data_IF_358988200894
#
_entry.id   IF_358988200894
#
_cell.length_a   1.000
_cell.length_b   1.000
_cell.length_c   1.000
_cell.angle_alpha   90.00
_cell.angle_beta   90.00
_cell.angle_gamma   90.00
#
_symmetry.space_group_name_H-M   'P 1'
#
loop_
_entity.id
_entity.type
_entity.pdbx_description
1 polymer ?
#
# COMPACT_ATOMS: atom_id res chain seq x y z
N UNK A 1 39.42 -9.41 -0.98
CA UNK A 1 37.71 -9.91 -0.66
C UNK A 1 37.63 -11.71 -0.97
N UNK A 2 37.62 -11.88 0.53
CA UNK A 2 37.89 -13.69 -0.08
C UNK A 2 36.16 -14.21 -1.15
N UNK A 3 36.71 -14.98 -1.85
CA UNK A 3 35.57 -15.76 -1.90
C UNK A 3 34.76 -16.52 -0.93
N UNK A 4 33.33 -16.01 -0.98
CA UNK A 4 32.54 -16.23 -0.30
C UNK A 4 31.91 -17.87 -0.88
N UNK A 5 32.52 -19.19 -0.21
CA UNK A 5 32.28 -20.49 -0.96
C UNK A 5 31.04 -20.71 -1.50
N UNK A 6 30.56 -20.96 -3.00
CA UNK A 6 30.04 -21.06 -3.73
C UNK A 6 28.98 -22.15 -2.73
N UNK A 7 29.06 -23.14 -2.08
CA UNK A 7 28.55 -24.22 -1.36
C UNK A 7 27.40 -23.74 -0.39
N UNK A 8 27.76 -22.53 0.19
CA UNK A 8 27.57 -21.55 1.19
C UNK A 8 26.55 -20.80 0.57
N UNK A 9 26.45 -20.21 -0.74
CA UNK A 9 25.18 -19.42 -1.04
C UNK A 9 24.42 -20.55 -1.28
N UNK A 10 24.66 -21.81 -2.30
CA UNK A 10 23.42 -22.71 -2.83
C UNK A 10 22.94 -23.38 -1.70
N UNK A 11 23.55 -24.02 -0.37
CA UNK A 11 22.90 -23.82 1.08
C UNK A 11 21.79 -23.13 1.64
N UNK A 12 22.02 -21.96 1.64
CA UNK A 12 21.17 -20.92 2.16
C UNK A 12 20.46 -20.38 1.08
N UNK A 13 20.16 -20.61 -0.22
CA UNK A 13 19.44 -20.41 -1.09
C UNK A 13 18.39 -21.32 -0.91
N UNK A 14 19.05 -22.87 -1.24
CA UNK A 14 17.88 -23.40 -0.86
C UNK A 14 16.70 -23.56 0.42
N UNK A 15 17.48 -23.47 1.44
CA UNK A 15 17.17 -22.98 2.47
C UNK A 15 16.06 -21.97 2.49
N UNK A 16 16.55 -21.02 2.06
CA UNK A 16 15.41 -19.75 1.55
C UNK A 16 14.37 -19.85 0.80
N UNK A 17 14.27 -20.63 -0.02
CA UNK A 17 13.31 -21.10 -1.32
C UNK A 17 12.37 -21.92 -0.44
N UNK A 18 12.88 -23.27 0.31
CA UNK A 18 12.22 -24.14 0.95
C UNK A 18 11.00 -23.40 2.54
N UNK A 19 11.82 -22.35 3.02
CA UNK A 19 11.14 -21.24 4.04
C UNK A 19 10.01 -20.63 3.75
N UNK A 20 10.30 -20.25 2.58
CA UNK A 20 9.14 -19.59 1.66
C UNK A 20 8.46 -19.90 0.89
N UNK A 21 8.66 -21.04 0.78
CA UNK A 21 7.40 -22.32 0.29
C UNK A 21 6.32 -22.48 1.36
N UNK A 22 6.97 -22.65 3.05
CA UNK A 22 6.05 -22.93 3.72
C UNK A 22 5.35 -21.70 4.14
N UNK A 23 5.77 -20.11 3.85
CA UNK A 23 5.09 -19.48 4.15
C UNK A 23 3.60 -18.91 3.13
N UNK A 24 2.99 -18.46 4.09
CA UNK A 24 1.52 -18.20 3.25
C UNK A 24 0.58 -17.11 3.74
N UNK A 25 0.05 -15.97 3.16
CA UNK A 25 -0.70 -15.26 2.68
C UNK A 25 -2.61 -15.52 3.33
N UNK A 26 -3.07 -15.30 4.14
CA UNK A 26 -4.55 -15.69 4.48
C UNK A 26 -5.09 -15.15 3.54
N UNK A 27 -5.63 -15.41 2.49
CA UNK A 27 -6.62 -14.50 1.63
C UNK A 27 -8.24 -14.91 1.32
N UNK A 28 -8.78 -13.60 1.77
CA UNK A 28 -10.27 -13.59 1.77
C UNK A 28 -10.96 -13.06 0.98
N UNK A 29 -11.65 -13.87 0.38
CA UNK A 29 -12.49 -12.85 -0.74
C UNK A 29 -14.15 -12.60 -0.02
N UNK A 30 -14.68 -11.41 -0.33
CA UNK A 30 -15.74 -10.95 0.01
C UNK A 30 -16.55 -10.73 -1.10
N UNK A 31 -17.96 -12.34 -1.09
CA UNK A 31 -19.16 -11.88 -1.67
C UNK A 31 -20.01 -10.84 -1.43
N UNK A 32 -19.44 -9.49 -1.71
CA UNK A 32 -20.59 -8.42 -0.88
C UNK A 32 -22.06 -8.41 -0.85
N UNK A 33 -22.38 -9.28 -2.20
CA UNK A 33 -24.13 -9.63 -2.81
C UNK A 33 -24.37 -10.57 -2.12
N UNK A 34 -24.03 -11.75 -1.27
CA UNK A 34 -24.39 -12.59 -0.50
C UNK A 34 -24.13 -12.87 0.77
N UNK A 35 -23.40 -11.75 1.01
CA UNK A 35 -22.75 -11.48 2.43
C UNK A 35 -21.83 -13.05 2.74
N UNK A 36 -21.39 -13.22 1.74
CA UNK A 36 -20.41 -14.58 2.38
C UNK A 36 -19.43 -14.02 2.20
N UNK A 37 -18.04 -15.31 2.73
CA UNK A 37 -17.28 -14.74 3.33
C UNK A 37 -16.18 -16.13 2.56
N UNK A 38 -15.03 -16.14 1.75
CA UNK A 38 -14.57 -17.46 1.59
C UNK A 38 -12.79 -17.35 1.60
N UNK A 39 -12.14 -18.33 2.05
CA UNK A 39 -10.53 -18.22 2.48
C UNK A 39 -9.74 -19.21 2.14
N UNK A 40 -8.68 -18.81 1.66
CA UNK A 40 -7.47 -19.82 1.26
C UNK A 40 -6.41 -19.13 1.82
N UNK A 41 -5.47 -20.31 1.88
CA UNK A 41 -3.90 -20.10 2.41
C UNK A 41 -3.40 -20.04 0.79
N UNK A 42 -2.77 -19.12 0.26
CA UNK A 42 -1.78 -18.71 -0.50
C UNK A 42 -0.62 -18.27 -0.48
N UNK A 43 0.60 -19.03 -1.44
CA UNK A 43 1.85 -19.26 -0.73
C UNK A 43 2.21 -17.69 -1.68
N UNK A 44 3.35 -17.15 -0.31
CA UNK A 44 4.09 -16.10 -1.17
C UNK A 44 4.92 -16.05 -2.31
N UNK A 45 4.93 -14.99 -3.06
CA UNK A 45 5.46 -15.19 -4.41
C UNK A 45 6.43 -15.66 -4.56
N UNK A 46 7.11 -16.21 -5.29
CA UNK A 46 8.75 -15.97 -5.56
C UNK A 46 9.76 -15.34 -5.99
N UNK A 47 9.33 -14.11 -6.57
CA UNK A 47 9.82 -13.23 -7.43
C UNK A 47 9.89 -13.40 -8.93
N UNK A 48 10.08 -15.04 -8.94
CA UNK A 48 11.05 -15.18 -10.10
C UNK A 48 9.74 -15.31 -11.31
N UNK A 49 8.91 -15.53 -11.18
CA UNK A 49 8.13 -15.31 -12.14
C UNK A 49 7.76 -13.86 -12.99
N UNK A 50 8.13 -13.48 -13.99
CA UNK A 50 8.29 -12.53 -14.70
C UNK A 50 7.24 -11.92 -15.43
N UNK A 51 6.02 -12.36 -14.48
CA UNK A 51 4.83 -11.52 -15.09
C UNK A 51 3.88 -11.92 -13.63
N UNK A 52 3.77 -10.21 -13.37
CA UNK A 52 2.90 -10.65 -11.89
C UNK A 52 1.53 -11.02 -12.37
N UNK A 53 1.22 -12.09 -10.94
CA UNK A 53 0.18 -12.58 -10.77
C UNK A 53 -0.56 -11.87 -11.20
N UNK A 54 -2.12 -12.04 -12.52
CA UNK A 54 -2.89 -11.42 -12.60
C UNK A 54 -4.05 -11.98 -11.81
N UNK A 55 -5.05 -11.35 -11.26
CA UNK A 55 -5.68 -11.63 -10.82
C UNK A 55 -6.76 -13.03 -10.26
N UNK A 56 -5.94 -13.67 -11.50
CA UNK A 56 -6.91 -14.87 -12.14
C UNK A 56 -6.09 -16.17 -11.58
N UNK A 57 -4.23 -15.53 -11.60
CA UNK A 57 -3.58 -16.68 -10.99
C UNK A 57 -3.55 -16.66 -9.50
N UNK A 58 -3.83 -15.86 -9.05
CA UNK A 58 -4.12 -15.79 -7.34
C UNK A 58 -4.84 -16.89 -6.82
N UNK A 59 -6.24 -16.98 -7.74
CA UNK A 59 -6.99 -17.90 -7.44
C UNK A 59 -6.95 -19.37 -7.65
N UNK A 60 -5.67 -19.20 -8.85
CA UNK A 60 -5.46 -21.19 -9.09
C UNK A 60 -4.50 -21.71 -8.41
N UNK A 61 -3.64 -21.06 -7.39
CA UNK A 61 -2.68 -21.59 -7.07
C UNK A 61 -2.73 -21.80 -5.18
N UNK A 62 -4.49 -21.01 -5.08
CA UNK A 62 -5.07 -21.16 -3.16
C UNK A 62 -4.70 -22.58 -2.86
N UNK A 63 -4.28 -22.71 -1.48
CA UNK A 63 -4.43 -23.89 -0.84
C UNK A 63 -5.55 -23.91 0.09
N UNK A 64 -6.38 -25.25 0.41
CA UNK A 64 -7.07 -25.17 1.17
C UNK A 64 -6.38 -24.83 2.87
N UNK A 65 -7.51 -24.02 3.77
CA UNK A 65 -7.16 -23.74 4.88
C UNK A 65 -6.51 -24.70 5.71
N UNK A 66 -7.02 -25.53 5.65
CA UNK A 66 -6.78 -27.18 6.07
C UNK A 66 -5.74 -27.41 6.49
N UNK A 67 -5.25 -27.15 4.84
CA UNK A 67 -3.82 -28.26 4.50
C UNK A 67 -2.38 -27.36 4.70
N UNK A 68 -2.54 -26.47 5.70
CA UNK A 68 -1.77 -25.46 5.89
C UNK A 68 -1.83 -25.63 7.29
N UNK A 69 -0.48 -25.38 8.06
CA UNK A 69 -0.50 -24.91 9.58
C UNK A 69 -0.02 -23.62 9.70
N UNK A 70 -1.26 -23.35 10.04
CA UNK A 70 -1.99 -21.85 10.41
C UNK A 70 -0.52 -20.80 10.98
N UNK A 71 0.46 -21.91 11.42
CA UNK A 71 1.23 -20.51 12.29
C UNK A 71 2.89 -20.36 11.34
N UNK A 72 2.41 -20.63 9.78
CA UNK A 72 3.17 -19.93 8.88
C UNK A 72 2.62 -19.32 7.83
N UNK A 73 1.07 -18.93 8.29
CA UNK A 73 0.34 -17.47 7.85
C UNK A 73 1.02 -16.53 8.76
N UNK A 74 1.71 -15.98 7.80
CA UNK A 74 2.33 -14.30 8.09
C UNK A 74 1.76 -13.09 7.94
N UNK A 75 0.77 -13.08 7.03
CA UNK A 75 -0.21 -12.18 6.48
C UNK A 75 -1.40 -12.59 6.05
N UNK A 76 -2.30 -11.69 6.18
CA UNK A 76 -3.45 -11.85 5.21
C UNK A 76 -4.22 -10.63 4.40
N UNK A 77 -4.91 -10.88 3.29
CA UNK A 77 -5.50 -10.11 2.27
C UNK A 77 -7.32 -10.26 2.47
N UNK A 78 -7.88 -9.19 2.86
CA UNK A 78 -9.02 -8.95 2.71
C UNK A 78 -9.49 -8.47 1.05
N UNK A 79 -10.48 -8.92 0.49
CA UNK A 79 -10.67 -8.25 -0.77
C UNK A 79 -12.24 -8.37 -1.53
N UNK A 80 -12.54 -7.39 -1.59
CA UNK A 80 -14.03 -7.72 -2.22
C UNK A 80 -13.70 -8.20 -4.00
N UNK A 81 -14.70 -8.93 -4.26
CA UNK A 81 -14.59 -9.72 -5.16
C UNK A 81 -16.03 -9.38 -5.92
N UNK A 82 -15.77 -8.83 -6.88
CA UNK A 82 -16.95 -7.87 -7.91
C UNK A 82 -17.33 -8.98 -9.07
N UNK A 83 -16.95 -10.71 -9.39
CA UNK A 83 -17.44 -11.31 -10.04
C UNK A 83 -17.82 -12.32 -9.34
N UNK A 84 -19.31 -13.14 -10.38
CA UNK A 84 -19.86 -14.08 -9.50
C UNK A 84 -18.61 -14.84 -9.29
N UNK A 85 -18.75 -15.61 -8.25
CA UNK A 85 -18.07 -16.75 -7.29
C UNK A 85 -18.51 -18.16 -8.00
N UNK A 86 -19.03 -18.22 -9.05
CA UNK A 86 -19.26 -19.74 -9.50
C UNK A 86 -18.35 -20.21 -9.98
N UNK A 87 -17.21 -20.03 -10.24
CA UNK A 87 -15.81 -20.92 -10.72
C UNK A 87 -14.70 -20.62 -9.45
N UNK A 88 -15.00 -20.08 -8.14
CA UNK A 88 -13.92 -20.57 -7.26
C UNK A 88 -13.78 -22.06 -7.25
N UNK A 89 -12.09 -21.87 -6.88
CA UNK A 89 -11.55 -23.39 -7.08
C UNK A 89 -12.18 -23.85 -6.02
N UNK A 90 -12.17 -25.29 -5.83
CA UNK A 90 -12.50 -26.14 -4.08
C UNK A 90 -11.70 -25.98 -3.15
N UNK A 91 -10.75 -25.56 -3.01
CA UNK A 91 -9.85 -24.69 -2.18
C UNK A 91 -9.89 -23.90 -1.45
N UNK A 92 -11.09 -22.82 -2.09
CA UNK A 92 -11.86 -21.99 -1.44
C UNK A 92 -12.83 -22.39 -0.03
N UNK A 93 -12.98 -22.02 1.29
CA UNK A 93 -13.94 -22.30 1.98
C UNK A 93 -14.54 -21.48 2.52
N UNK A 94 -15.91 -21.65 2.29
CA UNK A 94 -16.90 -20.37 3.14
C UNK A 94 -16.61 -20.76 4.86
N UNK A 95 -16.63 -18.90 5.27
CA UNK A 95 -16.04 -18.77 6.94
C UNK A 95 -17.11 -17.77 7.05
N UNK A 96 -17.30 -17.73 8.62
CA UNK A 96 -17.79 -17.03 9.47
C UNK A 96 -17.19 -15.74 9.59
N UNK A 97 -17.24 -14.06 9.57
CA UNK A 97 -17.17 -13.06 10.29
C UNK A 97 -16.35 -13.42 11.51
N UNK A 98 -17.21 -14.04 12.29
CA UNK A 98 -16.57 -14.26 13.61
C UNK A 98 -15.03 -14.94 13.60
N UNK A 99 -15.14 -16.33 12.46
CA UNK A 99 -14.10 -16.95 11.84
C UNK A 99 -13.32 -16.09 11.31
N UNK A 100 -13.13 -15.36 10.84
CA UNK A 100 -12.22 -14.67 10.57
C UNK A 100 -11.82 -13.77 11.13
N UNK A 101 -12.05 -13.36 12.24
CA UNK A 101 -11.55 -12.36 13.30
C UNK A 101 -10.66 -13.37 14.00
N UNK A 102 -11.14 -14.49 14.38
CA UNK A 102 -10.30 -15.79 14.98
C UNK A 102 -8.60 -15.89 13.73
N UNK A 103 -9.29 -15.94 12.65
CA UNK A 103 -8.04 -16.12 11.72
C UNK A 103 -6.83 -14.72 11.72
N UNK A 104 -7.52 -13.77 11.76
CA UNK A 104 -6.73 -12.30 11.43
C UNK A 104 -6.19 -12.25 13.10
N UNK A 105 -6.99 -12.28 14.01
CA UNK A 105 -5.95 -11.97 15.80
C UNK A 105 -4.61 -12.69 15.88
N UNK A 106 -4.49 -14.38 14.91
CA UNK A 106 -2.96 -15.32 15.35
C UNK A 106 -2.54 -14.27 14.01
N UNK A 107 -2.40 -13.59 13.46
CA UNK A 107 -1.35 -13.51 12.17
C UNK A 107 -0.90 -12.02 12.85
N UNK A 108 0.36 -11.73 13.38
CA UNK A 108 0.63 -10.85 14.13
C UNK A 108 0.76 -9.88 13.05
N UNK A 109 1.39 -8.37 13.52
CA UNK A 109 1.04 -7.46 12.27
C UNK A 109 3.10 -7.45 12.26
N UNK A 110 3.28 -7.67 10.55
CA UNK A 110 4.50 -7.80 10.91
C UNK A 110 5.61 -6.93 11.29
N UNK A 111 5.27 -5.71 11.85
CA UNK A 111 5.99 -4.71 11.84
C UNK A 111 6.23 -4.26 13.56
N UNK A 112 5.91 -5.13 14.43
CA UNK A 112 5.50 -4.96 15.97
C UNK A 112 7.29 -4.58 16.23
N UNK A 113 8.03 -3.91 15.68
CA UNK A 113 9.15 -3.20 16.03
C UNK A 113 9.97 -2.31 15.41
N UNK A 114 9.78 -2.33 13.78
CA UNK A 114 10.45 -1.44 13.36
C UNK A 114 9.65 -1.09 12.01
N UNK A 115 9.59 0.12 11.16
CA UNK A 115 8.96 -0.01 10.38
C UNK A 115 9.55 -1.06 9.32
N UNK A 116 8.62 -1.10 7.85
CA UNK A 116 10.03 -1.94 6.79
C UNK A 116 10.59 -0.85 6.34
N UNK A 117 11.93 -1.10 5.80
CA UNK A 117 12.55 -0.35 4.79
C UNK A 117 12.03 0.05 3.16
N UNK A 118 11.18 -1.12 2.78
CA UNK A 118 10.23 -0.56 1.86
C UNK A 118 9.01 -1.38 1.87
N UNK A 119 8.24 -1.00 1.25
CA UNK A 119 6.24 -1.58 1.27
C UNK A 119 6.41 -2.21 0.29
N UNK A 120 5.56 -3.45 0.68
CA UNK A 120 5.64 -4.29 -0.55
C UNK A 120 4.05 -4.99 -0.17
N UNK A 121 3.85 -4.76 -1.21
CA UNK A 121 2.06 -4.89 -1.40
C UNK A 121 1.53 -6.30 -0.90
N UNK A 122 2.36 -7.73 -1.55
CA UNK A 122 2.35 -8.86 -1.76
C UNK A 122 2.53 -9.59 -0.01
N UNK A 123 3.26 -8.34 0.77
CA UNK A 123 3.62 -9.39 2.39
C UNK A 123 3.29 -8.37 3.04
N UNK A 124 1.94 -8.01 2.68
CA UNK A 124 1.31 -6.61 3.67
C UNK A 124 -0.02 -7.01 4.40
N UNK A 125 -0.59 -6.69 5.09
CA UNK A 125 -1.87 -6.90 5.97
C UNK A 125 -2.54 -5.86 5.24
N UNK A 126 -3.28 -6.80 4.35
CA UNK A 126 -4.24 -5.56 3.21
C UNK A 126 -5.42 -6.11 3.50
N UNK A 127 -6.68 -4.81 3.55
CA UNK A 127 -7.48 -4.50 3.78
C UNK A 127 -8.18 -3.79 2.09
N UNK A 128 -8.63 -4.30 1.08
CA UNK A 128 -9.06 -4.09 -0.41
C UNK A 128 -10.84 -4.20 -0.49
N UNK A 129 -11.32 -3.23 0.14
CA UNK A 129 -12.80 -3.49 0.12
C UNK A 129 -13.22 -2.22 -0.48
N UNK A 130 -14.20 -3.01 -2.22
CA UNK A 130 -14.38 -2.41 -2.86
C UNK A 130 -16.28 -2.51 -2.58
N UNK A 131 -16.93 -1.53 -2.62
CA UNK A 131 -18.76 -1.54 -2.39
C UNK A 131 -18.87 -3.02 -1.48
N UNK A 132 -20.26 -2.37 -1.42
CA UNK A 132 -20.95 -3.46 -0.41
C UNK A 132 -21.18 -3.84 1.62
N UNK A 133 -22.26 -3.80 1.74
CA UNK A 133 -22.86 -3.56 3.97
C UNK A 133 -21.87 -4.66 4.13
N UNK A 134 -21.39 -5.33 3.78
CA UNK A 134 -19.65 -6.09 4.47
C UNK A 134 -18.33 -5.36 4.63
N UNK A 135 -18.55 -4.29 3.86
CA UNK A 135 -17.05 -3.72 4.12
C UNK A 135 -17.36 -2.71 5.47
N UNK A 136 -18.60 -2.45 6.40
CA UNK A 136 -19.02 -1.64 7.46
C UNK A 136 -18.40 -2.94 8.30
N UNK A 137 -18.81 -4.16 8.17
CA UNK A 137 -18.88 -5.01 9.01
C UNK A 137 -17.64 -5.52 9.62
N UNK A 138 -16.66 -5.50 7.99
CA UNK A 138 -15.23 -5.53 8.34
C UNK A 138 -14.36 -4.71 8.98
N UNK A 139 -14.67 -3.07 8.31
CA UNK A 139 -13.99 -2.20 9.29
C UNK A 139 -14.58 -2.45 10.87
N UNK A 140 -16.12 -2.31 11.19
CA UNK A 140 -16.34 -2.78 12.28
C UNK A 140 -15.19 -3.49 13.16
N UNK A 141 -14.65 -4.85 12.52
CA UNK A 141 -13.99 -5.48 13.37
C UNK A 141 -12.91 -4.85 13.77
N UNK A 142 -12.01 -4.19 13.47
CA UNK A 142 -10.45 -3.57 13.50
C UNK A 142 -9.15 -4.44 13.01
N UNK A 143 -9.69 -4.65 12.03
CA UNK A 143 -8.71 -5.36 11.59
C UNK A 143 -7.03 -5.25 11.88
N UNK A 144 -5.84 -5.83 12.18
CA UNK A 144 -4.54 -4.97 12.44
C UNK A 144 -3.90 -5.05 11.09
N UNK A 145 -3.87 -3.97 9.86
CA UNK A 145 -3.41 -3.88 9.01
C UNK A 145 -2.57 -2.48 9.04
N UNK A 146 -1.78 -2.86 7.89
CA UNK A 146 -0.68 -2.05 7.19
C UNK A 146 -1.17 -1.28 6.20
N UNK A 147 -1.78 -1.92 5.54
CA UNK A 147 -1.99 -1.25 4.11
C UNK A 147 -3.89 -1.25 3.58
N UNK A 148 -4.73 -0.16 3.23
CA UNK A 148 -5.83 -0.08 2.81
C UNK A 148 -5.84 0.20 1.68
N UNK A 149 -7.19 -0.12 1.09
CA UNK A 149 -7.46 0.15 -0.09
C UNK A 149 -9.06 -0.19 -0.14
N UNK A 150 -9.68 0.91 0.28
CA UNK A 150 -11.37 1.52 0.02
C UNK A 150 -11.20 2.45 -1.09
N UNK A 151 -12.10 1.53 -1.63
CA UNK A 151 -13.14 1.86 -2.96
C UNK A 151 -14.09 1.80 -3.13
N UNK A 152 -15.07 2.87 -2.49
CA UNK A 152 -16.33 2.49 -2.28
C UNK A 152 -17.21 3.71 -2.01
N UNK A 153 -18.40 3.55 -2.09
CA UNK A 153 -19.18 5.27 -1.92
C UNK A 153 -20.20 4.72 -0.44
N UNK A 154 -19.95 4.01 -0.36
CA UNK A 154 -21.08 3.73 0.79
C UNK A 154 -19.61 4.70 2.35
N UNK A 155 -21.11 5.30 2.93
CA UNK A 155 -20.91 6.03 4.43
C UNK A 155 -20.58 5.35 5.35
N UNK A 156 -19.22 5.23 5.63
CA UNK A 156 -18.59 4.59 7.19
C UNK A 156 -18.98 4.86 8.30
N UNK A 157 -20.15 6.41 8.19
CA UNK A 157 -20.41 6.94 9.76
C UNK A 157 -19.01 7.22 11.02
N UNK A 158 -18.81 6.66 12.08
CA UNK A 158 -17.80 6.67 12.85
C UNK A 158 -16.89 5.45 12.90
N UNK A 159 -17.51 4.67 12.40
CA UNK A 159 -16.83 3.18 12.27
C UNK A 159 -15.62 3.48 11.32
N UNK A 160 -15.44 3.71 10.12
CA UNK A 160 -14.25 4.39 9.95
C UNK A 160 -13.13 5.35 10.58
N UNK A 161 -13.62 6.26 11.08
CA UNK A 161 -12.68 7.01 12.18
C UNK A 161 -12.49 6.13 12.78
N UNK A 162 -13.02 5.37 13.96
CA UNK A 162 -12.47 4.30 14.82
C UNK A 162 -11.58 3.29 14.72
N UNK A 163 -11.60 2.64 13.44
CA UNK A 163 -11.12 2.01 12.90
C UNK A 163 -9.62 2.24 12.47
N UNK A 164 -9.25 3.98 12.16
CA UNK A 164 -8.65 4.67 11.48
C UNK A 164 -7.16 5.13 12.83
N UNK A 165 -8.52 5.41 14.08
CA UNK A 165 -7.76 6.04 15.53
C UNK A 165 -6.88 4.88 15.59
N UNK A 166 -7.70 3.23 16.04
CA UNK A 166 -6.85 2.12 15.95
C UNK A 166 -6.04 1.20 15.58
N UNK A 167 -6.02 1.88 14.31
CA UNK A 167 -4.91 1.49 13.32
C UNK A 167 -3.62 1.39 13.60
N UNK A 168 -2.63 0.80 13.64
CA UNK A 168 -1.02 0.85 13.50
C UNK A 168 -0.60 2.01 12.89
N UNK A 169 0.59 2.30 12.43
CA UNK A 169 1.71 2.23 11.52
C UNK A 169 0.53 1.99 9.90
N UNK A 170 0.48 2.84 8.81
CA UNK A 170 0.16 2.59 7.54
C UNK A 170 0.98 2.86 6.39
N UNK A 171 1.45 1.93 5.73
CA UNK A 171 2.64 2.30 4.51
C UNK A 171 2.07 2.41 3.13
N UNK A 172 0.50 1.40 2.89
CA UNK A 172 -0.02 2.03 2.04
C UNK A 172 -1.45 2.36 1.83
N UNK A 173 -1.88 3.69 1.60
CA UNK A 173 -3.14 4.10 1.51
C UNK A 173 -3.66 4.84 0.29
N UNK A 174 -4.92 4.02 0.18
CA UNK A 174 -5.89 4.51 -1.12
C UNK A 174 -7.02 4.48 -0.38
N UNK A 175 -7.85 5.53 -0.50
CA UNK A 175 -9.34 5.61 0.20
C UNK A 175 -10.18 6.67 -0.91
N UNK A 176 -10.91 6.04 -1.48
CA UNK A 176 -12.09 6.57 -2.23
C UNK A 176 -13.27 6.13 -1.88
N UNK A 177 -13.57 7.08 -0.93
CA UNK A 177 -14.82 7.39 -0.30
C UNK A 177 -15.54 8.21 -0.07
N UNK A 178 -17.03 8.26 0.41
CA UNK A 178 -17.71 9.68 0.19
C UNK A 178 -17.75 9.76 1.75
N UNK A 179 -18.05 11.06 1.96
CA UNK A 179 -18.81 11.94 3.18
C UNK A 179 -17.91 11.49 4.75
N UNK A 180 -16.28 11.59 4.36
CA UNK A 180 -15.12 11.09 5.24
C UNK A 180 -14.84 12.55 6.26
N UNK A 181 -15.32 12.42 7.39
CA UNK A 181 -15.00 14.21 8.55
C UNK A 181 -13.72 14.12 8.42
N UNK A 182 -13.46 15.46 9.24
CA UNK A 182 -12.29 16.10 9.10
C UNK A 182 -11.10 14.81 10.47
N UNK A 183 -11.85 14.27 10.86
CA UNK A 183 -11.35 13.12 11.92
C UNK A 183 -10.68 12.35 11.68
N UNK A 184 -11.55 11.60 11.00
CA UNK A 184 -10.73 10.44 9.87
C UNK A 184 -9.69 10.67 9.18
N UNK A 185 -10.11 12.06 8.42
CA UNK A 185 -8.27 12.37 7.44
C UNK A 185 -7.44 13.19 8.23
N UNK A 186 -7.60 13.53 9.67
CA UNK A 186 -6.58 13.58 9.94
C UNK A 186 -5.93 12.35 10.89
N UNK A 187 -6.89 11.65 11.58
CA UNK A 187 -6.10 10.25 11.75
C UNK A 187 -5.36 9.51 11.00
N UNK A 188 -6.03 9.31 9.71
CA UNK A 188 -5.56 8.69 8.45
C UNK A 188 -3.80 9.32 8.39
N UNK A 189 -3.80 10.97 8.19
CA UNK A 189 -2.59 11.21 7.84
C UNK A 189 -1.59 10.84 9.13
N UNK A 190 -2.08 11.04 10.48
CA UNK A 190 -1.46 10.38 11.46
C UNK A 190 -0.28 9.05 11.45
N UNK A 191 -1.56 8.42 11.32
CA UNK A 191 -1.13 6.35 10.65
C UNK A 191 -0.42 6.47 9.92
N UNK A 192 -0.42 7.24 8.83
CA UNK A 192 0.54 6.92 7.83
C UNK A 192 1.66 7.11 8.01
N UNK A 193 3.00 6.32 7.68
CA UNK A 193 4.07 6.29 7.45
C UNK A 193 5.11 5.93 6.50
N UNK A 194 5.58 7.51 6.47
CA UNK A 194 6.20 7.10 4.80
C UNK A 194 7.35 6.24 4.68
N UNK A 195 7.40 5.16 3.80
CA UNK A 195 8.54 3.77 3.39
C UNK A 195 8.75 4.01 2.07
N UNK A 196 10.11 3.49 1.62
CA UNK A 196 10.09 3.80 0.29
C UNK A 196 9.04 2.54 -0.47
N UNK A 197 8.87 3.09 -1.74
CA UNK A 197 7.58 2.68 -2.12
C UNK A 197 6.27 3.17 -1.84
N UNK A 198 6.28 3.25 -0.52
CA UNK A 198 4.90 3.95 0.25
C UNK A 198 3.67 4.82 -0.64
N UNK A 199 2.58 4.42 -0.31
CA UNK A 199 1.89 5.19 -1.01
C UNK A 199 0.41 5.92 -0.33
N UNK A 200 0.08 7.01 -0.74
CA UNK A 200 -0.85 7.83 -0.32
C UNK A 200 -1.67 8.62 -1.22
N UNK A 201 -2.69 7.74 -1.23
CA UNK A 201 -3.92 8.34 -2.14
C UNK A 201 -5.03 8.52 -1.69
N UNK A 202 -5.77 9.86 -1.42
CA UNK A 202 -6.52 10.44 -0.73
C UNK A 202 -7.59 11.45 -1.31
N UNK A 203 -8.78 10.74 -1.94
CA UNK A 203 -9.75 11.68 -2.65
C UNK A 203 -10.27 12.89 -2.07
N UNK A 204 -10.76 12.93 -1.20
CA UNK A 204 -11.35 13.98 -0.13
C UNK A 204 -10.30 15.16 0.10
N UNK A 205 -10.58 16.38 0.08
CA UNK A 205 -10.27 17.72 -0.21
C UNK A 205 -9.71 17.58 1.51
N UNK A 206 -7.94 18.10 0.75
CA UNK A 206 -7.59 18.51 2.32
C UNK A 206 -7.08 19.46 2.27
N UNK A 207 -7.83 19.98 3.99
CA UNK A 207 -6.45 21.49 4.20
C UNK A 207 -5.74 21.91 3.72
N UNK A 208 -5.55 22.98 3.62
CA UNK A 208 -3.86 23.76 3.29
C UNK A 208 -3.08 22.67 4.63
N UNK A 209 -3.27 23.21 5.79
CA UNK A 209 -2.67 22.19 6.76
C UNK A 209 -2.42 21.46 6.83
N UNK A 210 -3.46 20.47 6.72
CA UNK A 210 -3.01 18.79 6.27
C UNK A 210 -2.50 18.55 5.28
N UNK A 211 -2.29 19.17 3.85
CA UNK A 211 -1.66 19.14 2.95
C UNK A 211 0.06 19.52 3.24
N UNK A 212 0.30 20.89 4.29
CA UNK A 212 1.27 20.64 4.22
C UNK A 212 2.04 19.83 5.42
N UNK A 213 1.14 19.47 6.16
CA UNK A 213 1.61 18.46 7.25
C UNK A 213 2.10 16.93 6.30
N UNK A 214 1.08 16.56 5.48
CA UNK A 214 1.81 15.35 4.89
C UNK A 214 2.73 15.56 4.24
N UNK A 215 2.69 16.25 2.95
CA UNK A 215 4.06 16.69 2.34
C UNK A 215 5.24 17.08 3.24
N UNK A 216 4.96 17.86 4.48
CA UNK A 216 6.25 17.48 5.28
C UNK A 216 6.65 16.18 6.14
N UNK A 217 5.75 15.52 5.98
CA UNK A 217 6.40 14.30 7.07
C UNK A 217 6.95 13.39 6.03
N UNK A 218 6.60 13.43 4.35
CA UNK A 218 7.06 12.39 3.02
C UNK A 218 8.31 13.04 3.00
N UNK A 219 8.38 14.56 2.64
CA UNK A 219 9.97 15.03 2.97
C UNK A 219 11.24 14.93 3.98
N UNK A 220 10.56 15.14 5.01
CA UNK A 220 11.51 14.42 6.25
C UNK A 220 11.80 13.18 6.13
N UNK A 221 11.18 12.32 5.88
CA UNK A 221 11.31 10.59 5.82
C UNK A 221 13.05 10.17 4.61
N UNK A 222 13.16 11.10 4.19
CA UNK A 222 14.02 10.90 3.05
C UNK A 222 13.72 9.16 1.97
N UNK A 223 12.41 9.06 1.91
CA UNK A 223 11.81 7.80 1.54
C UNK A 223 11.76 7.90 0.09
N UNK A 224 11.40 7.14 -1.12
CA UNK A 224 10.96 7.15 -2.06
C UNK A 224 9.51 7.03 -1.80
N UNK A 225 8.32 8.25 -2.07
CA UNK A 225 6.85 8.17 -1.85
C UNK A 225 6.32 8.64 -2.68
N UNK A 226 5.53 8.31 -3.27
CA UNK A 226 3.94 9.00 -4.00
C UNK A 226 3.21 9.06 -3.14
N UNK A 227 1.94 10.43 -3.17
CA UNK A 227 1.26 10.79 -2.82
C UNK A 227 0.43 11.37 -3.73
N UNK A 228 -1.09 10.82 -3.39
CA UNK A 228 -2.08 11.49 -4.68
C UNK A 228 -3.32 11.85 -3.68
N UNK A 229 -3.23 13.72 -4.05
CA UNK A 229 -4.21 14.17 -2.86
C UNK A 229 -5.28 15.67 -3.72
N UNK A 230 -6.38 15.67 -3.18
CA UNK A 230 -7.03 17.03 -3.66
C UNK A 230 -6.96 18.09 -2.49
N UNK A 231 -6.73 18.97 -2.81
CA UNK A 231 -6.39 20.30 -2.04
C UNK A 231 -7.88 20.94 -1.65
N UNK A 232 -8.25 21.38 -1.10
CA UNK A 232 -9.85 22.19 -0.68
C UNK A 232 -9.91 23.10 -1.66
N UNK A 233 -8.48 23.79 -1.88
CA UNK A 233 -8.57 25.15 -2.90
C UNK A 233 -9.01 24.28 -3.86
N UNK A 234 -9.18 24.57 -5.12
CA UNK A 234 -9.24 24.59 -6.52
C UNK A 234 -8.32 25.52 -7.32
N UNK A 235 -6.87 25.31 -7.34
CA UNK A 235 -5.65 25.90 -7.11
C UNK A 235 -5.78 25.85 -8.64
N UNK A 236 -5.52 26.99 -9.59
CA UNK A 236 -5.47 27.15 -11.17
C UNK A 236 -4.31 26.44 -11.85
N UNK A 237 -3.42 26.19 -10.74
CA UNK A 237 -1.62 26.11 -11.53
C UNK A 237 -1.36 24.91 -10.26
N UNK A 238 0.23 24.33 -10.24
CA UNK A 238 0.85 23.89 -9.32
C UNK A 238 1.48 24.36 -8.03
N UNK A 239 1.93 25.73 -8.48
CA UNK A 239 2.57 26.78 -7.49
C UNK A 239 1.55 27.19 -6.27
N UNK A 240 0.66 27.51 -6.69
CA UNK A 240 -1.12 27.74 -6.05
C UNK A 240 -0.83 26.73 -4.56
N UNK A 241 -1.03 25.38 -5.47
CA UNK A 241 -1.24 24.44 -4.27
C UNK A 241 -0.11 24.06 -2.74
N UNK A 242 0.89 24.46 -2.85
CA UNK A 242 1.71 24.90 -1.81
C UNK A 242 2.82 25.33 -1.95
N UNK A 243 3.09 25.98 -1.10
CA UNK A 243 4.41 27.41 -1.13
C UNK A 243 5.87 26.13 -0.81
N UNK A 244 6.90 25.98 -2.55
CA UNK A 244 7.87 25.45 -2.20
C UNK A 244 9.13 26.10 -1.85
N UNK A 245 8.61 27.78 -1.73
CA UNK A 245 9.66 28.54 -1.63
C UNK A 245 10.63 28.83 -0.23
N UNK A 246 8.98 28.43 0.63
CA UNK A 246 8.94 28.50 2.25
C UNK A 246 9.20 27.59 2.48
N UNK A 247 9.77 26.53 2.08
CA UNK A 247 10.12 25.03 1.96
C UNK A 247 11.83 23.79 1.46
N UNK A 248 11.77 24.65 -0.02
CA UNK A 248 12.62 24.32 -0.50
C UNK A 248 14.01 25.46 -1.11
N UNK A 249 15.32 25.01 -1.44
CA UNK A 249 16.37 26.02 -1.94
C UNK A 249 16.12 25.83 -3.40
N UNK A 250 15.77 24.92 -3.70
CA UNK A 250 15.76 24.84 -5.55
C UNK A 250 14.65 24.61 -5.81
N UNK A 251 13.78 25.15 -6.45
CA UNK A 251 12.95 25.11 -7.17
C UNK A 251 12.44 24.86 -8.80
N UNK A 252 12.59 24.80 -9.85
CA UNK A 252 12.16 24.72 -11.03
C UNK A 252 10.74 24.21 -11.43
N UNK A 253 10.18 25.08 -12.32
CA UNK A 253 8.97 25.26 -13.03
C UNK A 253 9.42 24.63 -13.88
N UNK A 254 8.84 23.22 -14.69
CA UNK A 254 8.96 22.72 -16.33
C UNK A 254 7.59 22.87 -16.86
N UNK A 255 7.67 23.30 -17.96
CA UNK A 255 5.91 23.54 -18.63
C UNK A 255 6.07 22.49 -20.26
N UNK A 256 5.05 21.47 -19.65
CA UNK A 256 4.69 20.72 -20.21
C UNK A 256 3.53 20.72 -21.44
N UNK A 257 2.94 20.11 -22.03
CA UNK A 257 1.81 20.22 -22.90
C UNK A 257 0.47 19.65 -21.76
N UNK A 258 0.67 18.83 -20.44
CA UNK A 258 -0.45 18.35 -20.12
C UNK A 258 -0.39 19.50 -18.89
N UNK A 259 0.48 20.48 -18.93
CA UNK A 259 0.63 21.29 -17.56
C UNK A 259 1.64 21.71 -17.13
N UNK A 260 2.11 22.32 -16.13
CA UNK A 260 3.30 22.62 -15.02
C UNK A 260 3.55 21.63 -14.10
N UNK A 261 4.87 21.12 -14.41
CA UNK A 261 5.54 20.41 -13.58
C UNK A 261 6.20 21.28 -12.47
N UNK A 262 6.33 21.09 -10.65
CA UNK A 262 7.63 21.91 -10.34
C UNK A 262 7.87 20.39 -9.48
N UNK A 263 9.77 20.95 -9.70
CA UNK A 263 11.04 20.02 -9.11
C UNK A 263 11.15 20.90 -8.15
N UNK A 264 11.76 20.42 -7.22
CA UNK A 264 11.93 20.84 -5.52
C UNK A 264 12.76 20.00 -5.12
N UNK A 265 14.45 20.69 -4.62
CA UNK A 265 15.29 19.99 -3.79
C UNK A 265 15.31 20.97 -2.02
N UNK A 266 15.30 20.37 -1.57
CA UNK A 266 15.39 21.00 -0.10
C UNK A 266 16.69 20.47 0.05
N UNK A 267 17.48 21.98 0.86
CA UNK A 267 18.73 21.31 0.98
C UNK A 267 19.38 20.47 1.98
N UNK A 268 19.79 19.91 1.35
CA UNK A 268 20.54 18.93 2.21
C UNK A 268 19.99 17.22 1.98
N UNK A 269 19.08 17.08 1.40
CA UNK A 269 17.78 16.37 0.91
C UNK A 269 18.67 15.13 0.09
N UNK A 270 18.16 13.71 -0.29
CA UNK A 270 19.02 13.00 -1.11
C UNK A 270 17.67 12.72 -2.31
N UNK A 271 16.66 13.56 -2.21
CA UNK A 271 15.20 13.25 -2.71
C UNK A 271 15.03 14.33 -3.35
N UNK A 272 14.57 14.57 -4.59
CA UNK A 272 13.98 15.13 -5.32
C UNK A 272 12.28 15.43 -5.32
N UNK A 273 11.83 16.26 -5.48
CA UNK A 273 10.18 16.44 -4.56
C UNK A 273 9.60 16.59 -6.77
N UNK A 274 8.70 15.42 -7.24
CA UNK A 274 8.25 16.22 -8.60
C UNK A 274 6.87 16.24 -7.94
N UNK A 275 6.41 17.38 -8.72
CA UNK A 275 4.39 17.75 -8.76
C UNK A 275 3.94 18.20 -9.56
N UNK A 276 2.96 17.23 -10.03
CA UNK A 276 1.86 17.61 -11.51
C UNK A 276 0.99 17.40 -11.19
N UNK A 277 0.02 18.07 -11.82
CA UNK A 277 -1.63 17.57 -11.93
C UNK A 277 -1.54 16.55 -12.44
N UNK A 278 -2.49 15.07 -11.73
CA UNK A 278 -2.71 13.64 -12.35
C UNK A 278 -3.82 13.88 -13.57
N UNK A 279 -4.81 14.29 -12.35
CA UNK A 279 -6.47 14.42 -13.02
C UNK A 279 -6.84 15.91 -12.77
N UNK A 280 -8.06 16.34 -13.05
CA UNK A 280 -8.94 17.56 -12.76
C UNK A 280 -8.91 17.58 -11.22
N UNK A 281 -8.23 18.69 -10.69
CA UNK A 281 -8.47 19.20 -9.29
C UNK A 281 -7.64 18.25 -8.26
N UNK A 282 -6.77 17.22 -9.21
CA UNK A 282 -5.94 15.69 -8.53
C UNK A 282 -4.82 16.20 -8.91
N UNK A 283 -3.46 15.65 -7.82
CA UNK A 283 -1.98 16.39 -7.75
C UNK A 283 -1.54 15.35 -7.19
N UNK A 284 -0.45 15.00 -7.64
CA UNK A 284 0.86 13.87 -8.02
C UNK A 284 2.08 13.97 -7.20
N UNK A 285 2.53 13.86 -5.93
CA UNK A 285 3.52 14.40 -5.22
C UNK A 285 4.20 12.99 -5.25
N UNK A 286 5.75 12.65 -5.98
CA UNK A 286 6.88 11.78 -6.07
C UNK A 286 7.79 12.39 -5.44
N UNK A 287 8.45 11.47 -4.74
CA UNK A 287 9.92 11.78 -4.20
C UNK A 287 10.95 10.57 -4.35
N UNK A 288 11.47 11.13 -6.08
CA UNK A 288 12.40 10.08 -6.04
C UNK A 288 13.92 10.88 -5.57
N UNK A 289 14.93 9.58 -6.01
CA UNK A 289 16.32 10.25 -6.09
C UNK A 289 17.10 10.72 -6.84
N UNK A 290 17.49 12.08 -6.28
CA UNK A 290 18.03 13.13 -6.77
C UNK A 290 19.41 12.65 -7.77
N UNK A 291 18.52 12.38 -9.24
CA UNK A 291 19.71 11.95 -10.56
C UNK A 291 20.54 13.99 -10.33
N UNK A 292 21.87 13.78 -10.08
CA UNK A 292 22.33 14.71 -10.59
C UNK A 292 22.83 15.09 -11.67
N UNK A 293 22.22 15.80 -12.84
CA UNK A 293 23.58 16.11 -14.24
C UNK A 293 25.10 16.17 -13.86
N UNK A 294 25.50 15.17 -14.28
CA UNK A 294 27.05 14.57 -14.18
C UNK A 294 27.79 13.66 -13.35
N UNK A 295 26.47 13.20 -11.86
CA UNK A 295 27.07 11.72 -11.74
C UNK A 295 26.62 11.04 -12.90
N UNK A 296 27.62 10.31 -13.39
CA UNK A 296 27.45 9.22 -13.92
C UNK A 296 27.31 8.14 -12.87
N UNK A 297 26.24 7.31 -12.90
CA UNK A 297 26.04 6.55 -11.70
C UNK A 297 25.57 5.17 -12.97
N UNK A 298 27.03 4.56 -13.17
CA UNK A 298 25.84 3.10 -13.54
C UNK A 298 25.58 2.07 -12.77
N UNK A 299 24.15 2.26 -12.63
CA UNK A 299 23.09 1.71 -12.27
C UNK A 299 21.81 1.04 -13.15
N UNK A 300 22.24 0.76 -14.33
CA UNK A 300 21.71 -0.31 -15.02
C UNK A 300 22.33 -1.71 -14.45
N UNK A 301 21.83 -2.22 -13.40
CA UNK A 301 21.90 -3.39 -13.10
C UNK A 301 21.42 -4.15 -14.00
N UNK A 302 20.93 -4.67 -15.48
CA UNK A 302 20.48 -5.41 -16.51
C UNK A 302 20.29 -6.52 -15.50
N UNK A 303 19.47 -6.84 -14.76
CA UNK A 303 19.42 -8.39 -14.18
C UNK A 303 18.74 -9.29 -15.77
N UNK A 304 19.79 -9.01 -16.28
CA UNK A 304 19.31 -10.52 -17.77
C UNK A 304 20.07 -11.65 -17.25
N UNK A 305 18.87 -12.35 -16.30
CA UNK A 305 19.04 -13.90 -16.18
C UNK A 305 18.80 -14.86 -17.40
N UNK A 306 20.37 -15.10 -18.17
CA UNK A 306 20.42 -16.68 -18.66
C UNK A 306 20.53 -17.66 -17.62
#
# INVERSE_FOLDING_TARGET
>A
MDAVPRLFIERWGKICTTTAAKVHTLHVLVESQKGKLYAAAQPVWDGQKTIPPTMFCLLATSLHLESVDLKFITNFCIQSFSWSVRNLSENWKEITTKRLQELVRFIKPTTERRDPVRHNFESSNLLDLAHGHMARELISMRPPVDSILLLTQIEFGAELHEFLESAGPLYSVTCVVSNVDQRATNAIIDKFVPVNNGVFCWKHPLSRGQLEELVLKCDMSNKKVSIRVRPEASPSSVEDVFDFHKYYSKVKIERRPEGNMVKAVREGATHTLSVYRDLPGEFEWRWDLTVFPGSVRLLYCNYDGK
#
